data_IF_719978211374
#
_entry.id   IF_719978211374
#
_cell.length_a   1.000
_cell.length_b   1.000
_cell.length_c   1.000
_cell.angle_alpha   90.00
_cell.angle_beta   90.00
_cell.angle_gamma   90.00
#
_symmetry.space_group_name_H-M   'P 1'
#
loop_
_entity.id
_entity.type
_entity.pdbx_description
1 polymer ?
#
# COMPACT_ATOMS: atom_id res chain seq x y z
N UNK A 1 -16.06 4.81 -37.33
CA UNK A 1 -16.55 4.15 -35.42
C UNK A 1 -14.65 3.43 -34.71
N UNK A 2 -13.89 3.63 -35.34
CA UNK A 2 -12.57 3.36 -34.99
C UNK A 2 -12.54 2.92 -33.94
N UNK A 3 -13.28 1.48 -33.08
CA UNK A 3 -12.26 1.04 -31.69
C UNK A 3 -10.84 1.51 -31.72
N UNK A 4 -10.28 2.75 -31.27
CA UNK A 4 -8.63 2.66 -30.62
C UNK A 4 -8.93 1.86 -29.28
N UNK A 5 -7.93 0.58 -30.25
CA UNK A 5 -7.67 -0.67 -29.62
C UNK A 5 -6.44 0.10 -27.99
N UNK A 6 -7.14 -0.69 -27.05
CA UNK A 6 -6.37 0.46 -25.67
C UNK A 6 -5.38 -0.91 -25.48
N UNK A 7 -4.67 -0.74 -26.36
CA UNK A 7 -3.03 -1.56 -26.18
C UNK A 7 -2.47 -0.75 -25.41
N UNK A 8 -1.70 -1.74 -24.65
CA UNK A 8 -0.72 -1.15 -23.37
C UNK A 8 0.55 0.01 -24.28
N UNK A 9 0.37 1.31 -23.93
CA UNK A 9 0.93 1.98 -24.82
C UNK A 9 1.99 1.97 -24.73
N UNK A 10 3.13 2.06 -25.38
CA UNK A 10 4.87 2.53 -25.07
C UNK A 10 5.39 3.55 -24.18
N UNK A 11 3.98 5.07 -24.01
CA UNK A 11 4.18 6.36 -22.87
C UNK A 11 3.84 5.19 -21.26
N UNK A 12 2.93 4.64 -21.51
CA UNK A 12 2.46 3.62 -20.47
C UNK A 12 3.84 2.63 -19.77
N UNK A 13 4.26 1.90 -20.39
CA UNK A 13 5.22 1.28 -20.62
C UNK A 13 6.73 2.20 -19.44
N UNK A 14 6.77 2.77 -20.32
CA UNK A 14 7.76 4.05 -19.68
C UNK A 14 7.78 4.62 -18.27
N UNK A 15 6.20 5.24 -18.15
CA UNK A 15 5.85 5.15 -16.88
C UNK A 15 6.22 4.20 -15.93
N UNK A 16 5.66 3.05 -16.18
CA UNK A 16 5.90 2.00 -15.21
C UNK A 16 7.55 2.22 -14.70
N UNK A 17 8.13 1.99 -16.00
CA UNK A 17 9.28 1.79 -16.04
C UNK A 17 10.30 2.54 -14.63
N UNK A 18 9.61 3.50 -15.14
CA UNK A 18 10.16 4.82 -14.14
C UNK A 18 10.02 4.78 -13.02
N UNK A 19 8.74 4.57 -12.54
CA UNK A 19 8.17 4.10 -11.42
C UNK A 19 8.81 3.02 -10.20
N UNK A 20 8.84 1.86 -11.13
CA UNK A 20 9.99 0.71 -10.67
C UNK A 20 10.98 0.73 -10.45
N UNK A 21 11.94 1.21 -11.63
CA UNK A 21 12.98 2.07 -11.11
C UNK A 21 13.39 2.98 -10.12
N UNK A 22 12.49 3.87 -9.58
CA UNK A 22 12.15 4.37 -8.70
C UNK A 22 12.02 3.43 -7.27
N UNK A 23 10.99 2.76 -7.29
CA UNK A 23 10.88 1.71 -6.50
C UNK A 23 12.18 0.97 -5.74
N UNK A 24 13.40 0.58 -6.74
CA UNK A 24 14.18 -0.04 -6.44
C UNK A 24 15.22 0.68 -6.12
N UNK A 25 15.27 1.75 -6.52
CA UNK A 25 16.76 3.05 -6.04
C UNK A 25 15.93 3.04 -4.40
N UNK A 26 14.82 3.26 -4.33
CA UNK A 26 14.15 3.48 -2.48
C UNK A 26 14.40 2.78 -1.57
N UNK A 27 14.12 1.24 -2.67
CA UNK A 27 14.45 0.20 -1.34
C UNK A 27 15.49 -0.45 -1.10
N UNK A 28 16.18 0.27 -2.30
CA UNK A 28 17.90 -0.84 -1.66
C UNK A 28 18.81 0.91 -1.37
N UNK A 29 18.87 2.08 -1.62
CA UNK A 29 19.42 2.98 -1.30
C UNK A 29 19.11 3.48 0.43
N UNK A 30 17.32 3.83 0.47
CA UNK A 30 17.19 3.90 1.84
C UNK A 30 17.19 3.39 3.04
N UNK A 31 17.63 3.68 4.32
CA UNK A 31 17.33 2.76 5.40
C UNK A 31 16.17 2.29 5.31
N UNK A 32 16.30 1.12 5.95
CA UNK A 32 14.94 0.55 6.37
C UNK A 32 14.68 0.94 8.11
N UNK A 33 13.24 0.87 8.41
CA UNK A 33 13.11 0.73 9.75
C UNK A 33 12.66 -0.94 9.80
N UNK A 34 13.96 -1.01 10.87
CA UNK A 34 13.66 -2.81 11.45
C UNK A 34 11.83 -3.00 11.66
N UNK A 35 11.91 -4.40 11.14
CA UNK A 35 10.51 -4.72 11.95
C UNK A 35 10.51 -5.30 13.07
N UNK A 36 10.35 -4.77 14.36
CA UNK A 36 9.90 -5.50 15.46
C UNK A 36 9.42 -7.17 15.64
N UNK A 37 10.31 -8.53 16.44
CA UNK A 37 10.63 -9.64 15.81
C UNK A 37 10.59 -10.13 14.89
N UNK A 38 11.44 -9.54 13.87
CA UNK A 38 11.73 -10.11 12.94
C UNK A 38 13.48 -9.94 12.23
N UNK A 39 14.78 -10.32 12.81
CA UNK A 39 15.57 -10.22 12.37
C UNK A 39 15.93 -9.93 11.13
N UNK A 40 16.76 -8.86 10.58
CA UNK A 40 16.88 -8.44 9.27
C UNK A 40 15.98 -8.09 7.99
N UNK A 41 14.23 -8.13 8.98
CA UNK A 41 13.31 -7.60 8.15
C UNK A 41 13.26 -5.98 8.53
N UNK A 42 12.47 -5.37 7.67
CA UNK A 42 12.77 -3.63 7.33
C UNK A 42 11.67 -3.41 6.52
N UNK A 43 10.69 -2.39 7.35
CA UNK A 43 10.13 -1.44 6.22
C UNK A 43 10.55 -0.61 5.59
N UNK A 44 10.49 -0.03 4.30
CA UNK A 44 11.01 0.54 3.30
C UNK A 44 10.59 2.23 3.32
N UNK A 45 10.90 3.18 3.12
CA UNK A 45 10.62 4.39 2.24
C UNK A 45 9.34 4.27 1.34
N UNK A 46 9.68 2.81 0.87
CA UNK A 46 8.69 2.87 -0.51
C UNK A 46 7.56 2.50 -0.74
N UNK A 47 7.48 1.94 0.24
CA UNK A 47 5.89 1.43 0.91
C UNK A 47 4.90 3.15 1.83
N UNK A 48 5.64 3.82 2.02
CA UNK A 48 5.51 5.34 1.81
C UNK A 48 4.79 5.98 0.93
N UNK A 49 5.59 6.01 -0.40
CA UNK A 49 5.32 6.29 -1.60
C UNK A 49 4.51 5.38 -2.55
N UNK A 50 4.38 4.09 -2.66
CA UNK A 50 3.36 3.16 -3.27
C UNK A 50 2.33 3.69 -3.84
N UNK A 51 1.15 4.50 -2.62
CA UNK A 51 0.12 5.05 -2.86
C UNK A 51 0.16 5.89 -3.66
N UNK A 52 1.33 6.78 -3.58
CA UNK A 52 1.31 7.95 -4.89
C UNK A 52 1.43 7.44 -6.20
N UNK A 53 2.47 5.90 -6.76
CA UNK A 53 2.01 5.29 -7.65
C UNK A 53 1.05 5.43 -8.41
N UNK A 54 -0.20 4.26 -7.89
CA UNK A 54 -1.67 4.81 -8.12
C UNK A 54 -2.13 5.80 -7.95
N UNK A 55 -1.95 6.76 -7.39
CA UNK A 55 -2.84 7.91 -7.32
C UNK A 55 -1.92 8.76 -8.55
N UNK A 56 -1.12 8.77 -9.03
CA UNK A 56 -0.23 9.17 -10.19
C UNK A 56 -0.30 8.43 -12.04
N UNK A 57 -0.60 6.97 -11.50
CA UNK A 57 -0.53 6.08 -12.77
C UNK A 57 -1.79 5.65 -12.99
N UNK A 58 -2.77 5.78 -11.70
CA UNK A 58 -4.12 4.73 -11.96
C UNK A 58 -3.41 3.58 -10.91
N UNK A 59 -4.76 2.88 -10.52
CA UNK A 59 -4.57 1.73 -10.03
C UNK A 59 -3.73 0.34 -10.46
N UNK A 60 -3.94 0.24 -11.48
CA UNK A 60 -3.40 -1.41 -11.84
C UNK A 60 -1.98 -1.03 -12.84
N UNK A 61 -1.42 0.18 -13.24
CA UNK A 61 -0.32 0.71 -13.77
C UNK A 61 0.47 0.82 -12.52
N UNK A 62 0.34 1.73 -11.29
CA UNK A 62 0.43 1.81 -9.88
C UNK A 62 1.49 0.93 -9.26
N UNK A 63 0.18 -0.34 -9.13
CA UNK A 63 -0.07 -1.63 -8.85
C UNK A 63 1.09 -2.36 -9.56
N UNK A 64 1.10 -2.39 -10.75
CA UNK A 64 2.49 -3.19 -11.74
C UNK A 64 3.34 -2.35 -11.39
N UNK A 65 3.63 -1.21 -11.11
CA UNK A 65 4.94 -0.76 -11.22
C UNK A 65 5.49 -0.91 -9.58
N UNK A 66 4.76 -1.13 -8.79
CA UNK A 66 5.17 -1.15 -7.36
C UNK A 66 5.86 -2.58 -7.32
N UNK A 67 5.06 -3.29 -7.72
CA UNK A 67 5.30 -5.12 -7.89
C UNK A 67 6.39 -5.12 -8.41
N UNK A 68 6.54 -4.68 -9.89
CA UNK A 68 7.68 -5.04 -10.68
C UNK A 68 8.94 -4.47 -9.81
N UNK A 69 8.84 -3.45 -9.17
CA UNK A 69 9.91 -2.68 -8.49
C UNK A 69 10.61 -3.91 -6.89
N UNK A 70 9.36 -4.18 -6.18
CA UNK A 70 9.58 -5.62 -5.06
C UNK A 70 9.93 -6.39 -5.41
N UNK A 71 9.70 -7.06 -6.80
CA UNK A 71 9.84 -8.66 -7.77
C UNK A 71 11.64 -8.33 -7.93
N UNK A 72 12.25 -7.18 -8.41
CA UNK A 72 13.28 -7.08 -9.22
C UNK A 72 14.59 -7.04 -7.90
N UNK A 73 13.64 -6.40 -6.86
CA UNK A 73 15.08 -6.10 -5.20
C UNK A 73 14.87 -7.74 -4.85
N UNK A 74 13.89 -8.16 -4.61
CA UNK A 74 13.73 -10.17 -4.24
C UNK A 74 14.45 -10.65 -4.81
N UNK A 75 14.44 -10.02 -6.51
CA UNK A 75 15.69 -10.95 -6.93
C UNK A 75 17.25 -10.73 -6.61
N UNK A 76 17.51 -9.10 -6.61
CA UNK A 76 19.12 -8.94 -5.86
C UNK A 76 19.27 -9.55 -4.62
N UNK A 77 18.07 -9.58 -3.59
CA UNK A 77 18.42 -10.43 -2.30
C UNK A 77 18.49 -12.41 -2.21
N UNK A 78 18.78 -12.92 -3.75
CA UNK A 78 18.61 -14.67 -3.63
C UNK A 78 16.96 -14.69 -3.52
N UNK A 79 15.90 -14.26 -3.99
CA UNK A 79 14.88 -14.84 -4.16
C UNK A 79 13.98 -15.41 -3.23
N UNK A 80 14.53 -14.69 -2.06
CA UNK A 80 13.84 -15.00 -0.65
C UNK A 80 12.06 -15.43 -0.77
N UNK A 81 11.26 -16.47 -0.74
CA UNK A 81 10.17 -16.08 -0.66
C UNK A 81 9.14 -15.28 -0.04
N UNK A 82 9.94 -15.11 1.40
CA UNK A 82 9.67 -13.49 2.02
C UNK A 82 9.36 -12.67 0.94
N UNK A 83 10.30 -12.12 0.69
CA UNK A 83 10.59 -10.89 -0.45
C UNK A 83 9.38 -11.05 -1.30
N UNK A 84 9.29 -11.60 -2.18
CA UNK A 84 8.57 -12.18 -2.95
C UNK A 84 7.42 -11.86 -2.60
N UNK A 85 6.59 -12.58 -1.91
CA UNK A 85 5.46 -12.24 -1.01
C UNK A 85 5.22 -10.92 -0.55
N UNK A 86 5.64 -10.38 0.11
CA UNK A 86 6.10 -8.78 0.49
C UNK A 86 5.54 -7.52 -0.61
N UNK A 87 6.21 -8.22 -1.33
CA UNK A 87 6.29 -7.21 -3.06
C UNK A 87 4.99 -6.52 -3.57
N UNK A 88 4.15 -7.96 -3.32
CA UNK A 88 2.09 -7.61 -3.14
C UNK A 88 2.14 -6.51 -2.13
N UNK A 89 2.24 -6.26 -1.41
CA UNK A 89 1.74 -5.54 -0.03
C UNK A 89 1.75 -4.12 -0.73
N UNK A 90 2.69 -3.57 -1.03
CA UNK A 90 2.82 -1.82 -1.65
C UNK A 90 2.31 -2.19 -3.02
N UNK A 91 1.81 -2.68 -3.79
CA UNK A 91 1.29 -3.18 -5.17
C UNK A 91 -0.48 -2.87 -4.74
N UNK A 92 -0.80 -3.33 -3.54
CA UNK A 92 -2.23 -3.20 -3.39
C UNK A 92 -2.58 -1.99 -2.74
N UNK A 93 -1.70 -1.53 -1.95
CA UNK A 93 -1.26 -0.01 -1.56
C UNK A 93 -1.77 0.88 -2.62
N UNK A 94 -1.26 0.77 -4.01
CA UNK A 94 -0.95 1.63 -5.17
C UNK A 94 -2.10 1.74 -5.41
N UNK A 95 -2.48 0.37 -5.42
CA UNK A 95 -3.93 -0.30 -6.17
C UNK A 95 -5.18 0.43 -5.69
N UNK A 96 -5.44 0.13 -4.43
CA UNK A 96 -6.46 1.08 -3.03
C UNK A 96 -6.14 2.60 -3.40
N UNK A 97 -4.99 3.25 -3.24
CA UNK A 97 -5.27 4.78 -3.71
C UNK A 97 -4.96 4.88 -4.99
N UNK A 98 -5.00 4.31 -6.07
CA UNK A 98 -5.72 4.96 -7.18
C UNK A 98 -6.79 4.80 -7.67
N UNK A 99 -7.57 3.93 -6.94
CA UNK A 99 -8.92 3.60 -6.90
C UNK A 99 -9.72 4.39 -6.42
N UNK A 100 -9.60 5.07 -5.26
CA UNK A 100 -10.16 6.10 -4.35
C UNK A 100 -9.69 7.21 -5.13
N UNK A 101 -8.91 7.73 -5.86
CA UNK A 101 -8.55 8.89 -6.55
C UNK A 101 -9.26 8.81 -8.26
N UNK A 102 -9.30 7.68 -8.30
CA UNK A 102 -9.60 8.21 -10.13
C UNK A 102 -10.96 7.85 -10.26
N UNK A 103 -12.26 8.35 -10.60
CA UNK A 103 -12.84 8.02 -11.47
C UNK A 103 -13.24 6.84 -12.56
N UNK A 104 -14.25 6.09 -12.21
CA UNK A 104 -14.23 5.02 -13.44
C UNK A 104 -14.67 5.33 -14.67
N UNK A 105 -14.41 6.94 -15.50
CA UNK A 105 -14.40 6.40 -16.91
C UNK A 105 -13.51 5.92 -17.97
N UNK A 106 -12.43 5.99 -17.60
CA UNK A 106 -11.29 5.75 -18.57
C UNK A 106 -10.87 4.24 -18.60
N UNK A 107 -12.02 3.31 -18.52
CA UNK A 107 -11.82 1.76 -18.48
C UNK A 107 -13.10 1.58 -18.63
N UNK A 108 -13.99 1.83 -19.04
CA UNK A 108 -15.09 1.40 -19.55
C UNK A 108 -16.58 0.86 -18.76
N UNK A 109 -16.00 0.80 -17.52
CA UNK A 109 -16.82 0.69 -16.00
C UNK A 109 -17.89 1.89 -15.84
N UNK A 110 -18.76 1.56 -15.58
CA UNK A 110 -20.44 2.35 -15.14
C UNK A 110 -19.41 3.33 -13.39
N UNK A 111 -19.31 4.73 -14.01
CA UNK A 111 -19.59 6.09 -13.18
C UNK A 111 -19.34 5.70 -11.77
N UNK A 112 -18.21 5.81 -11.28
CA UNK A 112 -17.89 6.40 -9.59
C UNK A 112 -17.93 5.22 -8.67
N UNK A 113 -17.92 3.96 -9.04
CA UNK A 113 -17.98 2.41 -7.92
C UNK A 113 -16.71 2.05 -8.04
N UNK A 114 -15.57 2.58 -8.21
CA UNK A 114 -14.21 1.98 -7.89
C UNK A 114 -13.90 2.33 -6.15
N UNK A 115 -14.57 3.22 -6.01
CA UNK A 115 -14.50 3.46 -4.07
C UNK A 115 -14.48 1.61 -3.42
N UNK A 116 -15.55 1.21 -4.30
CA UNK A 116 -16.50 -0.49 -3.84
C UNK A 116 -14.79 -1.50 -3.69
N UNK A 117 -14.30 -1.19 -5.24
CA UNK A 117 -13.38 -2.01 -4.77
C UNK A 117 -12.11 -1.80 -4.21
N UNK A 118 -11.42 -0.75 -3.88
CA UNK A 118 -10.89 -0.07 -2.25
C UNK A 118 -11.45 -0.57 -0.94
N UNK A 119 -12.61 -0.45 -0.99
CA UNK A 119 -13.44 -1.42 -0.07
C UNK A 119 -13.39 -2.31 0.14
N UNK A 120 -13.53 -3.05 -0.80
CA UNK A 120 -13.39 -4.72 -0.83
C UNK A 120 -12.64 -5.41 -0.41
N UNK A 121 -11.41 -4.93 -0.92
CA UNK A 121 -10.20 -5.17 -0.84
C UNK A 121 -9.34 -4.90 0.98
N UNK A 122 -10.17 -4.01 1.76
CA UNK A 122 -10.06 -3.26 2.60
C UNK A 122 -10.60 -4.64 4.14
N UNK A 123 -11.99 -4.83 3.05
CA UNK A 123 -13.02 -5.40 4.25
C UNK A 123 -12.34 -7.35 3.99
N UNK A 124 -11.96 -7.59 2.69
CA UNK A 124 -11.36 -9.27 2.52
C UNK A 124 -9.92 -9.15 3.00
N UNK A 125 -9.21 -8.16 3.79
CA UNK A 125 -7.89 -8.07 4.18
C UNK A 125 -8.32 -8.60 5.98
N UNK A 126 -9.13 -7.37 6.09
CA UNK A 126 -9.80 -7.16 7.25
C UNK A 126 -10.53 -8.80 7.95
N UNK A 127 -11.32 -9.28 7.27
CA UNK A 127 -12.17 -10.35 7.27
C UNK A 127 -10.84 -11.70 7.79
N UNK A 128 -10.02 -11.54 6.29
CA UNK A 128 -8.89 -12.56 6.74
C UNK A 128 -7.75 -12.79 8.13
N UNK A 129 -7.47 -11.71 8.48
CA UNK A 129 -7.10 -11.43 9.76
C UNK A 129 -8.01 -11.70 11.00
N UNK A 130 -9.44 -11.88 10.77
CA UNK A 130 -10.43 -12.50 11.84
C UNK A 130 -10.60 -13.90 11.42
N UNK A 131 -10.02 -14.35 10.10
CA UNK A 131 -10.70 -15.75 10.11
C UNK A 131 -9.35 -16.64 10.34
N UNK A 132 -8.20 -15.81 10.77
CA UNK A 132 -6.55 -16.62 11.59
C UNK A 132 -6.97 -16.53 13.00
N UNK A 133 -6.25 -17.84 13.87
CA UNK A 133 -6.41 -17.90 15.12
C UNK A 133 -5.63 -16.70 16.10
N UNK A 134 -4.67 -16.44 15.56
CA UNK A 134 -4.14 -15.18 15.49
C UNK A 134 -4.82 -14.00 15.98
N UNK A 135 -5.54 -13.55 14.61
CA UNK A 135 -6.77 -12.20 14.84
C UNK A 135 -7.68 -12.40 15.74
N UNK A 136 -7.84 -13.55 15.93
CA UNK A 136 -9.23 -14.23 16.71
C UNK A 136 -8.53 -13.89 18.33
N UNK A 137 -7.47 -13.79 18.71
CA UNK A 137 -6.58 -13.22 20.03
C UNK A 137 -5.45 -12.67 20.04
N UNK A 138 -5.93 -11.20 18.43
CA UNK A 138 -5.40 -10.00 18.58
C UNK A 138 -6.81 -9.09 18.07
N UNK A 139 -7.89 -8.52 18.78
CA UNK A 139 -9.02 -8.41 18.02
C UNK A 139 -8.44 -6.92 17.27
N UNK A 140 -8.11 -6.62 17.91
CA UNK A 140 -7.63 -4.68 18.37
C UNK A 140 -6.48 -4.26 17.26
N UNK A 141 -5.75 -4.98 16.53
CA UNK A 141 -4.94 -5.01 15.57
C UNK A 141 -5.72 -4.45 14.22
N UNK A 142 -6.40 -4.62 14.28
CA UNK A 142 -6.72 -4.16 12.25
C UNK A 142 -7.59 -3.24 12.61
N UNK A 143 -7.58 -2.62 14.16
CA UNK A 143 -8.35 -1.28 14.01
C UNK A 143 -7.87 0.09 12.95
N UNK A 144 -6.69 -0.02 12.53
CA UNK A 144 -6.19 0.72 11.63
C UNK A 144 -6.93 0.84 10.29
N UNK A 145 -6.56 -0.91 9.79
CA UNK A 145 -7.50 -1.06 8.75
C UNK A 145 -9.07 -0.89 8.70
N UNK A 146 -9.68 -0.68 9.51
CA UNK A 146 -11.31 -0.01 10.13
C UNK A 146 -10.97 0.82 10.20
N UNK A 147 -10.59 1.69 10.55
CA UNK A 147 -10.41 3.47 10.07
C UNK A 147 -10.45 3.32 8.60
N UNK A 148 -9.54 2.62 7.72
CA UNK A 148 -9.70 2.70 6.66
C UNK A 148 -10.94 2.77 5.77
N UNK A 149 -11.38 1.45 6.21
CA UNK A 149 -12.50 1.14 5.54
C UNK A 149 -13.92 2.11 5.48
N UNK A 150 -13.94 2.86 7.19
CA UNK A 150 -14.68 4.01 7.23
C UNK A 150 -14.51 4.84 6.49
N UNK A 151 -13.01 5.51 6.49
CA UNK A 151 -12.83 6.52 5.38
C UNK A 151 -13.43 6.21 4.15
N UNK A 152 -13.06 5.12 3.65
CA UNK A 152 -13.94 4.70 2.16
C UNK A 152 -14.95 4.80 2.04
N UNK A 153 -15.89 4.16 3.15
CA UNK A 153 -17.72 4.43 2.92
C UNK A 153 -17.83 5.58 3.47
N UNK A 154 -17.19 6.52 4.02
CA UNK A 154 -17.60 8.14 4.49
C UNK A 154 -17.70 9.04 2.94
N UNK A 155 -16.29 8.93 2.72
CA UNK A 155 -16.00 9.74 1.48
C UNK A 155 -16.41 9.05 0.06
N UNK A 156 -16.63 7.83 0.13
CA UNK A 156 -16.86 7.02 -1.11
C UNK A 156 -16.29 7.55 -2.52
N UNK A 157 -16.82 8.39 -3.22
CA UNK A 157 -16.45 8.55 -4.52
C UNK A 157 -15.90 10.19 -4.16
N UNK A 158 -16.32 11.00 -3.34
CA UNK A 158 -15.90 12.46 -2.58
C UNK A 158 -14.54 12.75 -3.22
N UNK A 159 -13.32 11.74 -2.37
CA UNK A 159 -11.79 11.60 -2.99
C UNK A 159 -12.16 11.69 -3.48
N UNK A 160 -12.17 10.83 -4.99
CA UNK A 160 -12.08 11.37 -6.48
C UNK A 160 -12.76 12.66 -7.09
N UNK A 161 -13.25 13.41 -6.43
CA UNK A 161 -13.97 14.83 -6.52
C UNK A 161 -13.20 16.15 -5.94
N UNK A 162 -12.76 15.35 -4.42
CA UNK A 162 -11.46 16.77 -3.95
C UNK A 162 -10.11 16.49 -4.94
N UNK A 163 -9.80 15.24 -5.62
CA UNK A 163 -8.72 14.95 -6.04
C UNK A 163 -9.03 15.85 -7.32
N UNK A 164 -10.00 15.92 -7.75
CA UNK A 164 -10.15 16.90 -9.05
C UNK A 164 -9.80 18.07 -8.98
N UNK A 165 -10.28 18.87 -7.66
CA UNK A 165 -10.19 19.97 -7.55
C UNK A 165 -8.95 20.78 -7.90
N UNK A 166 -9.02 21.89 -8.15
CA UNK A 166 -8.33 23.22 -8.04
C UNK A 166 -7.50 23.82 -6.96
N UNK A 167 -8.29 23.56 -6.16
CA UNK A 167 -7.77 23.95 -4.85
C UNK A 167 -6.81 22.98 -4.10
N UNK A 168 -5.30 23.54 -3.90
CA UNK A 168 -4.42 22.60 -3.13
C UNK A 168 -4.80 22.26 -1.94
N UNK A 169 -5.47 22.20 -1.17
CA UNK A 169 -6.33 22.13 -0.02
C UNK A 169 -6.92 20.96 -0.54
N UNK A 170 -7.83 20.54 -0.99
CA UNK A 170 -8.67 19.84 -1.20
C UNK A 170 -7.89 18.13 -2.34
N UNK A 171 -6.47 19.09 -2.68
CA UNK A 171 -5.92 17.87 -3.51
C UNK A 171 -5.10 16.68 -2.55
N UNK A 172 -4.60 17.79 -1.35
CA UNK A 172 -3.83 17.12 -0.34
C UNK A 172 -4.74 16.40 0.72
N UNK A 173 -5.88 16.68 0.90
CA UNK A 173 -6.94 15.82 1.30
C UNK A 173 -7.39 14.34 1.29
N UNK A 174 -7.39 14.83 -0.35
CA UNK A 174 -7.77 13.43 -1.26
C UNK A 174 -6.11 12.35 -1.07
N UNK A 175 -5.08 13.07 -1.18
CA UNK A 175 -3.83 12.72 -1.34
C UNK A 175 -3.52 11.80 0.13
N UNK A 176 -3.92 11.95 1.11
CA UNK A 176 -3.74 12.00 2.64
C UNK A 176 -4.55 10.94 2.44
N UNK A 177 -6.31 10.54 2.52
CA UNK A 177 -7.37 9.98 2.69
C UNK A 177 -6.72 8.65 2.29
N UNK A 178 -6.43 8.80 0.49
CA UNK A 178 -6.16 7.86 0.01
C UNK A 178 -5.19 6.95 0.36
N UNK A 179 -3.75 7.49 0.16
CA UNK A 179 -2.71 7.07 0.38
C UNK A 179 -2.94 6.44 1.99
N UNK A 180 -3.81 7.07 3.24
CA UNK A 180 -3.99 6.04 4.54
C UNK A 180 -4.48 5.07 4.07
N UNK A 181 -5.44 4.62 3.20
CA UNK A 181 -6.24 3.69 3.11
C UNK A 181 -5.16 2.61 2.33
N UNK A 182 -4.38 3.00 1.33
CA UNK A 182 -3.35 2.20 0.55
C UNK A 182 -2.36 1.74 1.77
N UNK A 183 -2.08 2.47 2.59
CA UNK A 183 -1.22 2.10 3.63
C UNK A 183 -1.39 0.76 4.27
N UNK A 184 -2.67 0.99 5.03
CA UNK A 184 -3.27 0.60 6.28
C UNK A 184 -3.53 -0.90 5.36
N UNK A 185 -4.01 -1.14 4.30
CA UNK A 185 -4.06 -1.90 3.11
C UNK A 185 -2.81 -2.72 3.10
N UNK A 186 -1.87 -2.55 2.70
CA UNK A 186 -0.17 -2.61 2.64
C UNK A 186 0.13 -3.41 3.75
N UNK A 187 0.24 -2.98 4.97
CA UNK A 187 0.09 -3.11 6.39
C UNK A 187 -0.56 -4.60 6.50
N UNK A 188 -1.60 -4.97 6.57
CA UNK A 188 -2.38 -5.84 6.57
C UNK A 188 -1.79 -6.86 5.84
N UNK A 189 -1.97 -6.96 4.13
CA UNK A 189 -1.37 -7.89 3.61
C UNK A 189 -0.25 -8.38 4.18
N UNK A 190 1.22 -7.65 4.01
CA UNK A 190 2.02 -7.45 4.88
C UNK A 190 2.27 -8.58 6.22
N UNK A 191 1.46 -8.02 7.47
CA UNK A 191 0.48 -9.15 8.08
C UNK A 191 0.25 -10.08 8.34
N UNK A 192 -0.40 -10.34 7.20
CA UNK A 192 -0.96 -11.70 6.94
C UNK A 192 0.40 -12.65 6.62
N UNK A 193 0.81 -12.16 5.39
CA UNK A 193 2.15 -12.54 4.54
C UNK A 193 3.26 -13.12 5.98
N UNK A 194 3.31 -12.82 7.09
CA UNK A 194 4.18 -13.10 7.86
C UNK A 194 4.04 -14.29 8.34
N UNK A 195 2.26 -13.89 9.17
CA UNK A 195 1.66 -15.28 9.85
C UNK A 195 1.72 -16.51 9.40
N UNK A 196 1.14 -16.09 7.84
CA UNK A 196 0.91 -17.51 6.94
C UNK A 196 2.34 -18.07 6.96
N UNK A 197 3.40 -17.57 6.98
CA UNK A 197 4.43 -17.70 6.37
C UNK A 197 4.99 -18.53 7.80
N UNK A 198 4.90 -17.90 8.89
CA UNK A 198 5.17 -18.91 9.88
C UNK A 198 5.36 -20.51 9.75
N UNK A 199 6.64 -20.71 10.18
CA UNK A 199 6.54 -22.66 9.53
C UNK A 199 6.18 -23.38 8.52
N UNK A 200 6.42 -21.93 7.19
CA UNK A 200 6.40 -22.62 5.77
C UNK A 200 7.43 -22.16 5.29
N UNK A 201 8.29 -21.10 5.68
CA UNK A 201 9.09 -20.36 4.81
C UNK A 201 9.60 -19.37 6.06
N UNK A 202 8.70 -19.11 7.19
CA UNK A 202 9.81 -18.20 8.38
C UNK A 202 10.02 -19.44 9.52
N UNK A 203 11.41 -19.71 9.97
CA UNK A 203 11.65 -20.70 10.73
C UNK A 203 10.97 -20.46 12.25
N UNK A 204 10.29 -21.10 12.33
CA UNK A 204 9.38 -21.42 14.13
C UNK A 204 10.46 -20.46 14.95
N UNK A 205 11.37 -21.68 15.55
CA UNK A 205 12.48 -21.06 16.21
C UNK A 205 13.00 -19.74 16.10
N UNK A 206 12.68 -18.97 15.03
CA UNK A 206 13.10 -17.71 14.87
C UNK A 206 12.22 -16.35 15.48
N UNK A 207 11.05 -16.94 15.49
CA UNK A 207 9.92 -16.41 16.04
C UNK A 207 9.81 -16.64 16.86
N UNK A 208 9.93 -17.54 17.95
CA UNK A 208 9.98 -18.21 19.24
C UNK A 208 11.19 -17.38 19.93
N UNK A 209 12.51 -17.33 19.27
CA UNK A 209 13.24 -16.62 19.71
C UNK A 209 13.38 -15.11 20.22
N UNK A 210 12.73 -14.31 18.92
CA UNK A 210 12.04 -13.15 19.00
C UNK A 210 11.23 -12.88 19.92
N UNK A 211 10.08 -13.54 20.28
CA UNK A 211 9.43 -13.54 21.08
C UNK A 211 10.08 -13.71 22.53
N UNK A 212 10.51 -14.36 22.81
CA UNK A 212 11.52 -14.86 24.08
C UNK A 212 12.36 -13.41 24.52
N UNK A 213 12.74 -12.93 23.84
CA UNK A 213 14.02 -11.90 23.85
C UNK A 213 13.25 -11.19 23.96
N UNK A 214 12.05 -10.45 23.52
CA UNK A 214 10.95 -9.43 23.87
C UNK A 214 10.29 -9.50 24.53
N UNK A 215 10.20 -10.96 26.17
CA UNK A 215 9.33 -11.40 26.99
C UNK A 215 8.09 -11.42 26.77
N UNK A 216 7.72 -11.59 25.59
CA UNK A 216 6.05 -11.65 25.19
C UNK A 216 5.49 -13.23 24.80
N UNK A 217 4.74 -13.57 25.39
CA UNK A 217 4.14 -14.66 25.62
C UNK A 217 3.65 -15.92 24.23
N UNK A 218 3.65 -14.97 23.53
CA UNK A 218 2.65 -15.93 22.10
C UNK A 218 2.84 -14.03 20.86
N UNK A 219 2.47 -14.98 19.12
CA UNK A 219 2.47 -14.29 18.51
C UNK A 219 1.54 -13.36 18.30
N UNK A 220 0.35 -13.48 19.11
CA UNK A 220 -0.83 -12.36 19.25
C UNK A 220 -0.86 -11.70 20.05
N UNK A 221 0.70 -11.91 21.22
CA UNK A 221 1.06 -10.67 21.93
C UNK A 221 2.09 -9.71 21.28
N UNK A 222 2.59 -10.18 20.46
CA UNK A 222 3.20 -9.48 19.69
C UNK A 222 2.81 -8.44 18.84
N UNK A 223 1.83 -8.52 17.99
CA UNK A 223 0.79 -7.71 17.00
C UNK A 223 -0.08 -7.00 18.20
N UNK A 224 0.07 -7.10 19.25
CA UNK A 224 -1.02 -6.14 19.97
C UNK A 224 0.06 -5.44 20.91
N UNK A 225 1.71 -5.10 20.91
CA UNK A 225 2.61 -5.08 21.51
C UNK A 225 2.98 -4.22 19.94
N UNK A 226 2.70 -4.48 19.08
CA UNK A 226 3.26 -3.59 17.78
C UNK A 226 2.60 -2.77 17.16
N UNK A 227 0.64 -2.61 17.75
CA UNK A 227 -0.04 -1.97 16.92
C UNK A 227 0.12 -0.58 17.59
N UNK A 228 0.70 -0.29 18.94
CA UNK A 228 0.81 1.41 18.84
C UNK A 228 2.56 2.27 17.99
N UNK A 229 2.85 0.84 17.88
CA UNK A 229 4.28 1.82 17.05
C UNK A 229 4.07 1.78 15.65
N UNK A 230 2.65 0.35 15.14
CA UNK A 230 2.04 0.84 13.68
C UNK A 230 1.52 1.70 13.57
N UNK A 231 0.50 2.34 14.39
CA UNK A 231 -0.26 3.76 14.07
C UNK A 231 0.39 4.83 13.82
N UNK A 232 1.66 5.14 14.97
CA UNK A 232 2.35 6.21 14.60
C UNK A 232 3.07 5.96 13.43
N UNK A 233 3.38 4.76 13.18
CA UNK A 233 4.51 4.61 11.37
C UNK A 233 3.66 5.27 10.48
N UNK A 234 2.52 4.33 10.49
CA UNK A 234 1.52 4.72 9.34
C UNK A 234 0.80 6.15 9.33
N UNK A 235 0.78 6.97 10.57
CA UNK A 235 0.89 8.19 10.83
C UNK A 235 1.96 8.93 9.54
N UNK A 236 3.50 8.52 10.05
CA UNK A 236 4.14 9.66 10.00
C UNK A 236 4.13 8.54 8.06
N UNK A 237 3.89 7.90 6.98
CA UNK A 237 4.15 7.54 6.01
C UNK A 237 2.86 8.29 5.69
N UNK A 238 1.36 8.14 6.23
CA UNK A 238 0.46 9.22 5.39
C UNK A 238 1.00 10.49 5.23
N UNK A 239 1.74 11.38 6.12
CA UNK A 239 2.06 11.84 5.82
C UNK A 239 2.94 12.37 4.88
N UNK A 240 4.01 11.68 4.72
CA UNK A 240 5.26 11.94 3.14
C UNK A 240 4.57 11.14 2.26
N UNK A 241 3.51 10.71 2.13
CA UNK A 241 2.63 10.28 0.88
C UNK A 241 2.19 11.94 0.84
N UNK A 242 1.70 12.15 1.58
CA UNK A 242 0.92 13.27 1.22
C UNK A 242 1.62 14.70 1.07
N UNK A 243 3.00 14.83 1.34
CA UNK A 243 3.86 15.94 0.87
C UNK A 243 4.40 15.67 -0.14
N UNK A 244 5.14 14.40 -0.60
CA UNK A 244 5.38 14.05 -1.92
C UNK A 244 4.65 14.11 -2.58
N UNK A 245 3.19 13.49 -2.40
CA UNK A 245 2.34 12.98 -3.96
C UNK A 245 1.93 14.59 -3.86
N UNK A 246 1.49 15.22 -3.13
CA UNK A 246 0.79 16.45 -3.25
C UNK A 246 1.56 17.43 -4.34
N UNK A 247 2.97 17.48 -3.64
CA UNK A 247 4.13 17.95 -4.70
C UNK A 247 3.90 17.70 -5.76
N UNK A 248 4.39 16.44 -6.18
CA UNK A 248 4.62 15.59 -7.29
C UNK A 248 3.14 15.86 -8.14
N UNK A 249 1.83 15.61 -7.54
CA UNK A 249 0.30 16.07 -8.20
C UNK A 249 0.55 17.30 -9.33
N UNK A 250 0.79 18.13 -8.26
CA UNK A 250 0.43 19.35 -8.50
C UNK A 250 1.96 19.67 -9.78
N UNK A 251 2.86 19.60 -9.23
CA UNK A 251 4.02 20.23 -10.61
C UNK A 251 4.07 19.02 -11.93
N UNK A 252 3.31 17.71 -11.78
CA UNK A 252 2.45 17.07 -13.14
C UNK A 252 1.39 17.82 -13.89
N UNK A 253 0.57 18.43 -12.87
CA UNK A 253 -0.35 19.33 -13.40
C UNK A 253 -0.03 20.67 -14.38
N UNK A 254 0.56 21.57 -13.35
CA UNK A 254 1.28 22.53 -14.28
C UNK A 254 2.20 22.02 -15.69
N UNK A 255 2.97 21.18 -15.65
CA UNK A 255 3.51 20.76 -17.02
C UNK A 255 2.78 20.44 -17.86
N UNK A 256 1.25 20.22 -17.66
CA UNK A 256 0.65 19.40 -18.74
C UNK A 256 0.43 17.79 -18.77
N UNK A 257 1.20 17.65 -18.37
CA UNK A 257 1.46 16.12 -18.06
C UNK A 257 -0.16 14.81 -17.77
N UNK A 258 -0.22 15.86 -16.97
CA UNK A 258 -1.51 15.25 -16.07
C UNK A 258 -2.57 15.85 -16.55
N UNK A 259 -3.92 15.50 -16.68
CA UNK A 259 -5.06 16.29 -17.15
C UNK A 259 -5.57 17.17 -15.80
N UNK A 260 -6.08 18.52 -15.73
CA UNK A 260 -6.59 18.67 -14.85
C UNK A 260 -7.70 18.28 -14.19
#
# INVERSE_FOLDING_TARGET
MERRDKSFGAQQAAYVAVFAALSVVVIMFVPRIPIIGLPGGGITLDAAIAPVYGIVLGPYLGALAALIGGIVVAGTRGWVVFDILTSFSPAVSAMVAGMLTRSGSEFGGRNGRRWIGAASILLILTAGWYAIWVGQRAPLYPVLQIVGLLIVLIFRGRISTLFKSAKRKDVSLAVLLSSYCGLVSDHMLGGLTYILGIGLFIPLDTVEQALKAMGLPSIPALFMYVLPISIVERALMSAIATLFGTALILALRSSRIMPK
#
